data_IF_311549455743
#
_entry.id   IF_311549455743
#
_cell.length_a   1.000
_cell.length_b   1.000
_cell.length_c   1.000
_cell.angle_alpha   90.00
_cell.angle_beta   90.00
_cell.angle_gamma   90.00
#
_symmetry.space_group_name_H-M   'P 1'
#
loop_
_entity.id
_entity.type
_entity.pdbx_description
1 polymer ?
#
# COMPACT_ATOMS: atom_id res chain seq x y z
N UNK A 1 21.55 -11.87 1.00
CA UNK A 1 20.22 -11.65 1.47
C UNK A 1 19.34 -12.61 1.97
N UNK A 2 19.55 -12.71 3.44
CA UNK A 2 18.66 -13.87 4.18
C UNK A 2 17.45 -13.73 4.11
N UNK A 3 16.36 -14.52 3.73
CA UNK A 3 15.18 -14.19 3.78
C UNK A 3 14.37 -14.51 5.48
N UNK A 4 13.99 -13.45 6.26
CA UNK A 4 13.69 -13.18 7.28
C UNK A 4 12.26 -14.07 7.16
N UNK A 5 12.04 -15.03 7.76
CA UNK A 5 10.50 -15.83 7.76
C UNK A 5 9.77 -15.69 9.20
N UNK A 6 9.10 -14.58 9.25
CA UNK A 6 8.13 -14.40 10.80
C UNK A 6 6.90 -15.69 10.52
N UNK A 7 6.80 -16.19 11.30
CA UNK A 7 5.80 -17.36 11.50
C UNK A 7 4.71 -16.95 12.66
N UNK A 8 3.77 -16.66 12.48
CA UNK A 8 3.08 -16.39 13.70
C UNK A 8 1.80 -17.15 13.96
N UNK A 9 2.22 -17.89 14.69
CA UNK A 9 0.68 -18.45 15.74
C UNK A 9 0.21 -18.18 16.61
N UNK A 10 -0.82 -18.15 17.28
CA UNK A 10 -1.76 -17.28 17.68
C UNK A 10 -1.49 -16.37 19.26
N UNK A 11 -0.21 -17.30 19.75
CA UNK A 11 0.41 -16.49 20.64
C UNK A 11 2.01 -16.88 20.63
N UNK A 12 3.03 -15.79 19.47
CA UNK A 12 3.97 -16.07 19.90
C UNK A 12 4.47 -15.67 18.75
N UNK A 13 5.84 -14.39 18.70
CA UNK A 13 6.22 -14.06 17.59
C UNK A 13 7.20 -14.82 18.03
N UNK A 14 8.12 -15.59 16.65
CA UNK A 14 9.29 -16.54 16.80
C UNK A 14 10.34 -15.22 15.46
N UNK A 15 11.12 -15.32 15.49
CA UNK A 15 11.76 -14.68 14.79
C UNK A 15 13.25 -15.87 14.66
N UNK A 16 13.18 -16.63 13.04
CA UNK A 16 14.11 -17.34 13.05
C UNK A 16 15.15 -16.37 11.89
N UNK A 17 16.48 -16.25 12.35
CA UNK A 17 17.53 -16.44 11.15
C UNK A 17 18.51 -17.32 10.86
N UNK A 18 18.62 -17.69 9.87
CA UNK A 18 19.29 -18.39 9.21
C UNK A 18 21.17 -17.65 9.19
N UNK A 19 22.21 -18.67 9.67
CA UNK A 19 23.46 -18.36 9.66
C UNK A 19 24.11 -18.82 8.13
N UNK A 20 25.16 -17.89 7.85
CA UNK A 20 25.25 -18.36 6.22
C UNK A 20 25.73 -19.76 6.02
N UNK A 21 26.38 -20.66 7.70
CA UNK A 21 26.53 -21.71 7.41
C UNK A 21 25.69 -22.67 7.43
N UNK A 22 24.09 -22.37 7.03
CA UNK A 22 22.90 -23.25 7.24
C UNK A 22 22.68 -23.52 8.99
N UNK A 23 22.76 -23.69 9.95
CA UNK A 23 22.81 -23.57 10.94
C UNK A 23 21.22 -22.78 11.34
N UNK A 24 20.63 -23.09 11.96
CA UNK A 24 19.30 -22.84 13.00
C UNK A 24 19.89 -22.25 13.83
N UNK A 25 20.12 -20.73 14.60
CA UNK A 25 20.53 -20.34 16.02
C UNK A 25 19.30 -19.94 16.53
N UNK A 26 18.35 -21.55 17.17
CA UNK A 26 17.05 -20.89 17.93
C UNK A 26 17.62 -19.84 19.36
N UNK A 27 17.01 -18.93 19.00
CA UNK A 27 17.12 -17.78 20.35
C UNK A 27 16.69 -18.08 21.23
N UNK A 28 17.63 -18.74 22.00
CA UNK A 28 16.62 -18.71 23.54
C UNK A 28 15.88 -17.28 23.86
N UNK A 29 16.48 -16.59 23.35
CA UNK A 29 15.58 -15.71 23.50
C UNK A 29 13.98 -15.42 22.82
N UNK A 30 13.35 -16.58 22.89
CA UNK A 30 12.26 -16.25 22.38
C UNK A 30 11.08 -15.99 23.49
N UNK A 31 11.69 -17.22 24.60
CA UNK A 31 10.80 -17.06 26.02
C UNK A 31 11.09 -15.89 26.66
N UNK A 32 12.57 -15.69 26.76
CA UNK A 32 12.63 -13.78 27.20
C UNK A 32 11.77 -13.26 26.92
N UNK A 33 11.90 -12.75 25.43
CA UNK A 33 10.62 -11.91 24.50
C UNK A 33 9.46 -11.84 25.06
N UNK A 34 8.99 -13.05 24.83
CA UNK A 34 7.61 -13.55 25.45
C UNK A 34 7.36 -12.84 26.61
N UNK A 35 8.59 -13.46 28.12
CA UNK A 35 8.22 -13.31 29.48
C UNK A 35 8.07 -11.02 29.23
N UNK A 36 9.13 -10.73 28.42
CA UNK A 36 9.59 -9.33 28.70
C UNK A 36 8.26 -8.82 28.02
N UNK A 37 7.84 -9.34 26.88
CA UNK A 37 6.38 -8.80 26.22
C UNK A 37 5.23 -8.84 27.47
N UNK A 38 4.84 -10.00 28.26
CA UNK A 38 4.06 -10.49 29.36
C UNK A 38 4.47 -9.23 30.78
N UNK A 39 5.67 -9.15 30.93
CA UNK A 39 5.97 -8.01 32.08
C UNK A 39 5.47 -6.44 31.63
N UNK A 40 5.69 -6.35 30.20
CA UNK A 40 4.97 -4.81 29.90
C UNK A 40 3.51 -4.90 29.78
N UNK A 41 2.83 -5.91 29.25
CA UNK A 41 1.53 -5.88 29.17
C UNK A 41 0.93 -6.51 30.83
N UNK A 42 1.85 -6.32 32.07
CA UNK A 42 1.59 -6.29 33.52
C UNK A 42 2.24 -4.94 34.17
N UNK A 43 2.58 -3.93 33.28
CA UNK A 43 3.36 -3.18 34.06
C UNK A 43 4.28 -3.18 34.55
N UNK A 44 4.93 -4.10 34.72
CA UNK A 44 5.85 -4.45 36.08
C UNK A 44 7.68 -4.16 35.04
N UNK A 45 7.41 -3.58 33.84
CA UNK A 45 8.73 -3.02 32.87
C UNK A 45 8.17 -2.35 31.87
N UNK A 46 9.07 -0.91 31.63
CA UNK A 46 8.95 -0.26 30.85
C UNK A 46 9.71 -0.38 29.59
N UNK A 47 9.16 0.15 28.23
CA UNK A 47 9.95 -0.60 26.76
C UNK A 47 11.23 -0.09 27.01
N UNK A 48 11.32 1.31 27.70
CA UNK A 48 12.96 1.42 27.74
C UNK A 48 14.08 0.40 28.35
N UNK A 49 13.53 0.18 29.39
CA UNK A 49 14.33 -1.32 30.11
C UNK A 49 14.13 -2.35 29.22
N UNK A 50 13.15 -2.84 28.71
CA UNK A 50 13.33 -4.20 27.74
C UNK A 50 14.26 -4.03 26.84
N UNK A 51 14.22 -2.61 26.12
CA UNK A 51 14.67 -2.44 24.52
C UNK A 51 16.34 -2.55 25.24
N UNK A 52 17.06 -1.58 26.36
CA UNK A 52 18.36 -1.96 26.41
C UNK A 52 18.70 -3.58 26.76
N UNK A 53 17.96 -4.35 27.73
CA UNK A 53 18.33 -5.31 27.52
C UNK A 53 18.32 -5.97 26.43
N UNK A 54 17.60 -6.27 25.56
CA UNK A 54 17.37 -7.06 24.20
C UNK A 54 18.49 -6.70 23.28
N UNK A 55 19.14 -5.38 23.48
CA UNK A 55 20.11 -4.55 22.57
C UNK A 55 21.65 -4.86 23.20
N UNK A 56 21.23 -5.75 24.19
CA UNK A 56 22.95 -6.70 24.99
C UNK A 56 22.91 -7.47 24.60
N UNK A 57 22.02 -8.80 24.57
CA UNK A 57 21.77 -9.75 23.79
C UNK A 57 22.47 -10.50 22.59
N UNK A 58 22.06 -9.22 21.20
CA UNK A 58 22.21 -9.38 19.69
C UNK A 58 23.09 -8.25 19.34
N UNK A 59 24.23 -8.93 18.50
CA UNK A 59 25.43 -8.37 17.95
C UNK A 59 24.85 -7.36 17.00
N UNK A 60 25.98 -6.69 16.57
CA UNK A 60 25.44 -5.60 15.71
C UNK A 60 24.43 -5.27 14.88
N UNK A 61 23.29 -4.46 15.16
CA UNK A 61 21.75 -4.54 14.70
C UNK A 61 21.98 -3.28 13.33
N UNK A 62 21.25 -4.00 12.38
CA UNK A 62 21.60 -3.03 11.20
C UNK A 62 20.82 -2.10 11.61
N UNK A 63 20.50 -0.55 11.24
CA UNK A 63 19.82 0.30 10.90
C UNK A 63 17.99 0.10 10.39
N UNK A 64 18.60 -1.06 9.48
CA UNK A 64 17.40 -1.87 8.59
C UNK A 64 16.42 -2.50 9.83
N UNK A 65 16.67 -3.21 10.68
CA UNK A 65 16.95 -3.98 11.21
C UNK A 65 16.32 -3.74 12.82
N UNK A 66 16.62 -2.28 12.94
CA UNK A 66 16.38 -1.77 13.90
C UNK A 66 14.86 -0.74 13.62
N UNK A 67 14.50 -0.39 12.39
CA UNK A 67 13.54 0.44 12.15
C UNK A 67 12.22 -0.81 12.04
N UNK A 68 12.68 -2.08 11.48
CA UNK A 68 11.58 -3.12 11.60
C UNK A 68 11.14 -3.20 13.03
N UNK A 69 12.47 -3.60 13.94
CA UNK A 69 11.91 -3.94 15.61
C UNK A 69 11.04 -2.56 15.85
N UNK A 70 11.40 -1.35 15.89
CA UNK A 70 10.45 -0.54 16.09
C UNK A 70 9.20 -0.25 15.67
N UNK A 71 9.11 -1.09 13.91
CA UNK A 71 7.67 -1.03 14.01
C UNK A 71 6.84 -2.28 14.95
N UNK A 72 7.40 -3.41 15.16
CA UNK A 72 7.38 -4.35 15.67
C UNK A 72 6.55 -4.24 17.30
N UNK A 73 7.21 -3.49 17.66
CA UNK A 73 6.81 -2.34 18.86
C UNK A 73 5.59 -2.00 18.85
N UNK A 74 6.02 -1.10 17.94
CA UNK A 74 4.57 0.06 17.10
C UNK A 74 3.61 -0.74 17.56
N UNK A 75 3.53 -1.66 16.41
CA UNK A 75 2.40 -2.70 16.68
C UNK A 75 2.37 -3.31 17.65
N UNK A 76 2.83 -3.60 18.77
CA UNK A 76 2.71 -4.54 19.82
C UNK A 76 2.11 -3.76 21.25
N UNK A 77 2.54 -2.34 20.61
CA UNK A 77 2.40 -1.68 22.05
C UNK A 77 0.37 -1.46 21.62
N UNK A 78 0.21 -1.15 20.17
CA UNK A 78 -0.92 -0.68 19.88
C UNK A 78 -1.94 -1.57 20.28
N UNK A 79 -1.31 -3.13 20.72
CA UNK A 79 -2.11 -4.12 21.38
C UNK A 79 -2.27 -4.23 22.25
N UNK A 80 -1.70 -3.54 23.34
CA UNK A 80 -1.54 -4.17 24.53
C UNK A 80 -2.74 -3.30 26.08
N UNK A 81 -2.92 -1.87 25.13
CA UNK A 81 -3.45 -0.09 25.45
C UNK A 81 -4.64 -0.53 25.06
N UNK A 82 -5.53 -0.54 25.70
CA UNK A 82 -7.07 -1.03 24.99
C UNK A 82 -7.61 0.91 25.31
N UNK A 83 -6.79 1.27 26.21
CA UNK A 83 -7.27 2.39 26.14
C UNK A 83 -6.70 3.84 25.03
N UNK A 84 -5.78 3.10 24.16
CA UNK A 84 -5.37 3.76 23.05
C UNK A 84 -6.36 3.55 21.92
N UNK A 85 -7.17 2.44 21.73
CA UNK A 85 -8.15 2.08 21.12
C UNK A 85 -8.76 3.72 19.45
N UNK A 86 -8.72 4.74 20.83
CA UNK A 86 -9.84 5.63 19.70
C UNK A 86 -8.80 6.36 18.86
N UNK A 87 -7.98 5.98 17.70
CA UNK A 87 -7.45 6.20 16.87
C UNK A 87 -8.39 6.99 15.83
N UNK A 88 -8.51 8.23 15.95
CA UNK A 88 -9.17 9.14 15.34
C UNK A 88 -8.50 9.10 13.93
N UNK A 89 -9.98 8.40 12.95
CA UNK A 89 -9.44 8.38 11.40
C UNK A 89 -8.69 9.34 11.18
N UNK A 90 -7.25 9.08 10.62
CA UNK A 90 -6.33 9.91 9.94
C UNK A 90 -7.32 10.86 8.76
N UNK A 91 -6.88 12.21 8.80
CA UNK A 91 -7.43 12.96 7.61
C UNK A 91 -6.35 12.72 5.95
N UNK A 92 -7.04 12.16 4.63
CA UNK A 92 -6.35 11.61 4.11
C UNK A 92 -7.01 12.95 2.83
N UNK A 93 -5.55 13.27 2.13
CA UNK A 93 -5.56 13.50 1.05
C UNK A 93 -5.42 13.28 -0.25
N UNK A 94 -6.21 12.72 -0.96
CA UNK A 94 -6.46 12.23 -2.34
C UNK A 94 -5.34 12.48 -3.04
N UNK A 95 -5.12 14.26 -3.33
CA UNK A 95 -3.86 14.22 -4.16
C UNK A 95 -2.63 14.06 -4.07
N UNK A 96 -2.09 13.26 -2.43
CA UNK A 96 -1.05 12.91 -1.74
C UNK A 96 -1.09 11.48 -2.82
N UNK A 97 -2.46 11.00 -2.76
CA UNK A 97 -2.15 9.89 -2.93
C UNK A 97 -2.08 9.15 -4.73
N UNK A 98 -2.26 10.33 -5.53
CA UNK A 98 -2.64 10.77 -6.67
C UNK A 98 -0.99 11.02 -6.79
N UNK A 99 -0.01 11.76 -6.23
CA UNK A 99 1.14 11.78 -6.36
C UNK A 99 2.25 10.74 -6.00
N UNK A 100 1.81 9.97 -5.22
CA UNK A 100 2.68 8.63 -4.84
C UNK A 100 2.42 7.45 -5.19
N UNK A 101 1.48 7.51 -6.74
CA UNK A 101 0.85 6.68 -7.41
C UNK A 101 1.86 6.92 -8.82
N UNK A 102 1.72 7.93 -9.02
CA UNK A 102 2.77 9.00 -10.18
C UNK A 102 3.58 8.39 -9.57
N UNK A 103 4.64 8.67 -8.95
CA UNK A 103 5.81 8.52 -8.78
C UNK A 103 6.38 7.05 -8.57
N UNK A 104 5.38 5.89 -7.88
CA UNK A 104 5.60 4.58 -7.66
C UNK A 104 5.45 4.08 -9.29
N UNK A 105 4.56 4.32 -10.02
CA UNK A 105 4.71 3.61 -11.27
C UNK A 105 5.70 4.17 -12.34
N UNK A 106 6.74 5.56 -12.02
CA UNK A 106 7.92 5.54 -12.92
C UNK A 106 8.67 5.03 -12.27
N UNK A 107 8.88 5.05 -10.95
CA UNK A 107 10.05 3.92 -10.41
C UNK A 107 9.93 2.29 -10.85
N UNK A 108 8.69 2.06 -10.94
CA UNK A 108 8.53 0.44 -11.67
C UNK A 108 9.14 0.58 -13.34
N UNK A 109 8.71 1.69 -13.80
CA UNK A 109 8.22 2.07 -15.44
C UNK A 109 10.28 1.69 -15.39
N UNK A 110 11.31 2.12 -14.53
CA UNK A 110 12.44 2.85 -14.43
C UNK A 110 13.23 1.54 -14.11
N UNK A 111 12.47 0.35 -13.43
CA UNK A 111 13.23 -0.77 -13.28
C UNK A 111 13.27 -1.90 -15.06
N UNK A 112 12.09 -1.40 -15.96
CA UNK A 112 12.43 -2.41 -16.72
C UNK A 112 13.01 -0.99 -18.02
N UNK A 113 13.80 -0.03 -17.94
CA UNK A 113 14.29 0.52 -18.53
C UNK A 113 13.48 1.33 -19.05
N UNK A 114 12.40 1.81 -19.11
CA UNK A 114 11.57 2.70 -19.53
C UNK A 114 11.46 4.01 -19.38
N UNK A 115 11.00 4.76 -20.05
CA UNK A 115 10.99 6.71 -19.73
C UNK A 115 9.97 6.79 -18.95
N UNK A 116 9.75 7.61 -18.11
CA UNK A 116 8.68 7.77 -16.81
C UNK A 116 7.76 8.46 -18.03
N UNK A 117 6.80 8.80 -17.16
CA UNK A 117 5.53 9.35 -17.88
C UNK A 117 5.43 10.53 -16.91
N UNK A 118 4.92 11.13 -18.01
CA UNK A 118 4.55 12.71 -17.72
C UNK A 118 3.35 12.93 -16.53
N UNK A 119 3.11 13.87 -15.93
CA UNK A 119 1.88 13.54 -15.51
C UNK A 119 0.67 14.93 -16.15
N UNK A 120 -0.20 14.49 -16.10
CA UNK A 120 -0.96 15.38 -17.86
C UNK A 120 -2.79 15.51 -16.74
N UNK A 121 -2.69 16.88 -16.53
CA UNK A 121 -4.02 17.52 -15.47
C UNK A 121 -5.36 17.07 -16.21
N UNK A 122 -5.24 17.17 -17.40
CA UNK A 122 -6.51 16.68 -18.20
C UNK A 122 -7.03 15.61 -18.67
N UNK A 123 -5.56 14.36 -18.31
CA UNK A 123 -6.64 12.76 -18.34
C UNK A 123 -6.76 12.91 -16.59
N UNK A 124 -6.02 13.40 -16.09
CA UNK A 124 -6.14 13.41 -14.34
C UNK A 124 -7.48 13.82 -14.17
N UNK A 125 -8.04 14.88 -14.50
CA UNK A 125 -9.83 15.46 -14.83
C UNK A 125 -10.86 13.93 -15.01
N UNK A 126 -10.33 13.32 -16.11
CA UNK A 126 -11.30 12.09 -16.90
C UNK A 126 -10.71 10.87 -15.58
N UNK A 127 -9.55 10.91 -14.56
CA UNK A 127 -9.62 9.51 -13.79
C UNK A 127 -10.19 9.68 -12.79
N UNK A 128 -9.93 11.24 -12.48
CA UNK A 128 -10.74 11.60 -11.38
C UNK A 128 -12.51 11.33 -11.28
N UNK A 129 -13.09 11.86 -12.27
CA UNK A 129 -14.28 11.74 -12.48
C UNK A 129 -14.65 10.58 -12.82
N UNK A 130 -13.76 9.16 -12.91
CA UNK A 130 -14.57 7.92 -12.80
C UNK A 130 -14.44 7.63 -11.76
N UNK A 131 -13.03 7.97 -10.69
CA UNK A 131 -13.01 7.55 -9.85
C UNK A 131 -14.14 7.76 -8.49
N UNK A 132 -14.80 8.97 -9.06
CA UNK A 132 -16.31 9.53 -8.04
C UNK A 132 -16.96 9.09 -8.87
N UNK A 133 -17.37 8.53 -10.01
CA UNK A 133 -18.41 7.65 -10.78
C UNK A 133 -18.60 6.62 -9.70
N UNK A 134 -17.12 5.78 -9.73
CA UNK A 134 -17.32 4.13 -9.19
C UNK A 134 -17.74 4.72 -7.80
N UNK A 135 -17.23 5.44 -6.81
CA UNK A 135 -17.82 5.53 -5.47
C UNK A 135 -19.27 5.84 -4.91
N UNK A 136 -19.62 6.95 -5.94
CA UNK A 136 -21.02 7.62 -5.92
C UNK A 136 -22.12 6.42 -5.77
N UNK A 137 -21.83 5.68 -7.38
CA UNK A 137 -22.60 4.85 -7.53
C UNK A 137 -22.39 3.49 -7.10
N UNK A 138 -21.90 2.79 -6.58
CA UNK A 138 -21.31 2.07 -5.89
C UNK A 138 -20.65 0.97 -6.80
N UNK A 139 -20.12 0.91 -7.88
CA UNK A 139 -19.86 -0.21 -8.65
C UNK A 139 -17.96 0.12 -9.03
N UNK A 140 -17.69 -1.10 -9.26
CA UNK A 140 -16.28 -1.40 -9.91
C UNK A 140 -15.96 -1.87 -11.32
N UNK A 141 -15.85 -1.16 -12.08
CA UNK A 141 -15.97 -1.62 -13.45
C UNK A 141 -15.14 -0.56 -14.57
N UNK A 142 -14.24 -0.66 -15.27
CA UNK A 142 -13.66 -0.08 -16.17
C UNK A 142 -14.45 0.68 -17.70
N UNK A 143 -16.07 0.02 -17.76
CA UNK A 143 -17.00 0.79 -18.50
C UNK A 143 -17.74 1.29 -17.27
N UNK A 144 -18.45 2.40 -17.47
CA UNK A 144 -20.11 3.26 -16.79
C UNK A 144 -21.12 2.19 -16.62
N UNK A 145 -21.92 2.33 -15.86
CA UNK A 145 -23.42 1.60 -16.20
C UNK A 145 -24.44 2.20 -17.26
N UNK A 146 -23.91 3.08 -18.19
CA UNK A 146 -24.44 2.95 -19.56
C UNK A 146 -23.42 2.68 -20.34
N UNK A 147 -22.39 2.32 -20.51
CA UNK A 147 -21.87 1.82 -21.19
C UNK A 147 -20.17 2.24 -22.03
N UNK A 148 -20.21 3.87 -20.91
CA UNK A 148 -18.86 4.46 -21.65
C UNK A 148 -17.82 4.14 -21.41
N UNK A 149 -16.78 3.61 -21.87
CA UNK A 149 -15.63 3.67 -21.52
C UNK A 149 -14.49 4.14 -21.37
N UNK A 150 -13.47 4.03 -21.16
CA UNK A 150 -12.06 4.99 -21.04
C UNK A 150 -11.94 5.74 -22.00
N UNK A 151 -12.27 5.32 -23.06
CA UNK A 151 -12.31 6.49 -24.24
C UNK A 151 -13.45 6.95 -24.90
N UNK A 152 -14.25 6.70 -24.08
CA UNK A 152 -15.77 7.49 -24.51
C UNK A 152 -15.45 8.53 -23.43
N UNK A 153 -15.41 8.24 -22.28
CA UNK A 153 -15.03 9.44 -21.30
C UNK A 153 -14.32 10.76 -21.47
N UNK A 154 -13.06 10.10 -22.35
CA UNK A 154 -12.24 11.12 -22.75
C UNK A 154 -11.99 11.73 -24.20
N UNK A 155 -13.50 11.32 -24.97
CA UNK A 155 -14.08 12.11 -25.92
C UNK A 155 -15.16 13.00 -25.05
N UNK A 156 -16.24 12.67 -24.59
CA UNK A 156 -16.63 13.80 -23.55
C UNK A 156 -16.01 14.52 -22.69
N UNK A 157 -15.19 14.52 -22.15
CA UNK A 157 -14.03 15.51 -21.84
C UNK A 157 -13.20 16.47 -22.71
N UNK A 158 -13.57 15.88 -24.08
CA UNK A 158 -12.71 16.72 -25.23
C UNK A 158 -11.26 16.25 -25.41
N UNK A 159 -10.84 15.35 -24.70
CA UNK A 159 -9.66 14.81 -24.64
C UNK A 159 -9.48 13.93 -25.90
N UNK A 160 -8.92 13.90 -26.68
CA UNK A 160 -8.28 12.84 -27.96
C UNK A 160 -6.59 11.93 -27.77
N UNK A 161 -6.44 10.58 -27.57
CA UNK A 161 -5.11 10.48 -27.18
C UNK A 161 -4.87 9.55 -28.44
N UNK A 162 -3.87 10.46 -29.49
CA UNK A 162 -3.24 9.48 -30.70
C UNK A 162 -1.99 9.45 -30.50
N UNK A 163 -1.47 8.19 -30.67
CA UNK A 163 0.07 7.80 -30.52
C UNK A 163 0.47 7.22 -32.24
N UNK A 164 1.29 7.87 -32.78
CA UNK A 164 2.12 7.39 -33.77
C UNK A 164 3.29 6.63 -33.39
N UNK A 165 2.92 5.04 -33.96
CA UNK A 165 4.32 3.94 -34.45
C UNK A 165 4.37 3.50 -35.63
N UNK A 166 5.31 3.71 -35.96
CA UNK A 166 5.63 3.38 -37.25
C UNK A 166 4.74 4.06 -38.52
N UNK A 167 3.88 3.37 -39.24
CA UNK A 167 2.67 3.61 -40.11
C UNK A 167 1.50 3.77 -39.00
N UNK A 168 1.44 2.78 -37.80
CA UNK A 168 0.58 2.62 -37.29
C UNK A 168 0.03 4.04 -36.46
N UNK A 169 -1.66 4.27 -36.44
CA UNK A 169 -2.25 5.50 -35.20
C UNK A 169 -2.83 4.27 -34.18
N UNK A 170 -2.23 4.45 -33.23
CA UNK A 170 -2.84 4.10 -32.07
C UNK A 170 -3.96 5.39 -31.29
N UNK A 171 -5.25 4.81 -31.33
CA UNK A 171 -5.93 6.14 -30.18
C UNK A 171 -6.77 5.53 -28.99
N UNK A 172 -7.02 6.41 -28.28
CA UNK A 172 -8.29 5.83 -27.32
C UNK A 172 -6.55 5.89 -25.66
N UNK A 173 -7.61 6.02 -24.66
CA UNK A 173 -7.28 5.84 -23.35
C UNK A 173 -6.86 4.57 -23.04
N UNK A 174 -5.72 3.75 -22.24
CA UNK A 174 -5.83 2.60 -21.62
C UNK A 174 -6.05 2.83 -19.91
N UNK A 175 -6.49 2.26 -19.34
CA UNK A 175 -6.53 2.64 -18.11
C UNK A 175 -6.79 1.27 -16.64
N UNK A 176 -6.04 1.57 -15.89
CA UNK A 176 -5.97 0.62 -14.70
C UNK A 176 -6.80 1.30 -13.61
N UNK A 177 -7.80 0.57 -13.26
CA UNK A 177 -8.70 0.67 -11.70
C UNK A 177 -8.26 0.07 -10.65
N UNK A 178 -8.38 0.63 -9.43
CA UNK A 178 -7.97 -0.51 -7.92
C UNK A 178 -9.33 -0.25 -7.06
N UNK A 179 -9.82 -0.94 -6.26
CA UNK A 179 -10.49 -0.57 -5.28
C UNK A 179 -9.97 -0.83 -4.09
N UNK A 180 -9.82 -0.30 -3.16
CA UNK A 180 -9.51 -1.10 -1.50
C UNK A 180 -9.88 -0.36 -0.41
N UNK A 181 -9.30 -0.06 0.60
CA UNK A 181 -9.82 0.20 2.34
C UNK A 181 -8.46 1.12 2.56
N UNK A 182 -8.96 2.13 3.64
CA UNK A 182 -8.13 2.97 4.12
C UNK A 182 -7.24 2.54 4.92
N UNK A 183 -7.45 1.27 5.44
CA UNK A 183 -6.78 0.32 6.70
C UNK A 183 -6.66 -0.85 5.66
N UNK A 184 -5.53 -1.44 6.45
CA UNK A 184 -4.89 -2.64 6.37
C UNK A 184 -6.03 -4.13 7.28
N UNK A 185 -5.89 -3.98 8.37
CA UNK A 185 -7.14 -4.53 9.37
C UNK A 185 -7.68 -4.00 10.00
N UNK A 186 -8.51 -4.66 10.93
CA UNK A 186 -9.40 -4.01 11.81
C UNK A 186 -9.99 -4.83 13.01
N UNK A 187 -9.87 -4.33 14.70
CA UNK A 187 -10.19 -5.19 15.50
C UNK A 187 -11.29 -5.27 15.97
N UNK A 188 -12.21 -6.22 16.25
CA UNK A 188 -13.59 -6.39 17.26
C UNK A 188 -13.06 -6.57 18.71
N UNK A 189 -15.03 -6.30 19.44
CA UNK A 189 -14.41 -6.94 20.38
C UNK A 189 -15.91 -6.66 20.99
N UNK A 190 -16.10 -8.65 21.13
CA UNK A 190 -18.16 -9.20 21.10
C UNK A 190 -18.66 -8.76 19.82
N UNK A 191 -17.51 -8.77 18.93
CA UNK A 191 -18.36 -8.61 17.31
C UNK A 191 -18.55 -6.90 17.05
N UNK A 192 -18.29 -5.98 18.20
CA UNK A 192 -17.73 -4.46 17.46
C UNK A 192 -16.85 -4.60 16.89
N UNK A 193 -16.81 -3.48 15.91
CA UNK A 193 -15.27 -2.48 15.71
C UNK A 193 -15.13 -1.43 16.45
N UNK A 194 -13.70 -2.00 17.25
CA UNK A 194 -12.94 -1.19 18.27
C UNK A 194 -11.89 -0.35 17.90
N UNK A 195 -11.30 -0.53 16.72
CA UNK A 195 -9.90 -0.09 15.95
C UNK A 195 -9.91 -0.26 14.30
N UNK A 196 -9.18 0.36 13.79
CA UNK A 196 -8.43 0.06 12.56
C UNK A 196 -7.30 0.58 12.75
N UNK A 197 -6.60 -0.50 11.92
CA UNK A 197 -5.07 -0.02 11.58
C UNK A 197 -5.22 0.80 10.46
N UNK A 198 -4.83 1.64 10.11
CA UNK A 198 -4.93 3.13 9.09
C UNK A 198 -3.80 2.96 8.53
N UNK A 199 -3.89 2.89 7.21
CA UNK A 199 -2.67 2.96 6.04
C UNK A 199 -2.31 4.43 6.03
N UNK A 200 -1.21 4.82 5.74
CA UNK A 200 -0.73 5.75 4.97
C UNK A 200 -1.14 6.10 3.56
N UNK A 201 -1.11 7.71 3.30
CA UNK A 201 -1.47 7.98 1.58
C UNK A 201 -0.14 6.84 1.00
N UNK A 202 1.03 7.07 1.37
CA UNK A 202 1.87 6.02 0.75
C UNK A 202 1.75 4.38 0.67
N UNK A 203 1.22 3.96 1.93
CA UNK A 203 0.98 2.39 2.01
C UNK A 203 -0.57 2.32 1.28
N UNK A 204 -1.32 3.36 1.03
CA UNK A 204 -2.58 3.52 -0.24
C UNK A 204 -1.66 3.12 -1.34
N UNK A 205 -1.19 3.93 -1.96
CA UNK A 205 -0.55 3.75 -3.43
C UNK A 205 0.47 2.85 -3.41
N UNK A 206 1.46 2.62 -2.28
CA UNK A 206 1.95 1.40 -2.54
C UNK A 206 1.58 0.04 -3.13
N UNK A 207 0.62 -0.33 -1.97
CA UNK A 207 -0.74 -1.53 -2.85
C UNK A 207 -1.50 -1.08 -3.57
N UNK A 208 -1.85 -0.18 -4.29
CA UNK A 208 -2.44 0.23 -5.92
C UNK A 208 -1.72 -0.35 -6.65
N UNK A 209 -0.20 0.09 -6.68
CA UNK A 209 0.80 -0.27 -7.38
C UNK A 209 1.14 -1.79 -7.68
N UNK A 210 1.46 -2.17 -6.38
CA UNK A 210 1.69 -3.13 -6.34
C UNK A 210 0.69 -4.49 -6.90
N UNK A 211 -0.58 -3.65 -6.70
CA UNK A 211 -1.92 -4.98 -6.94
C UNK A 211 -1.95 -4.78 -8.42
N UNK A 212 -1.62 -4.15 -9.46
CA UNK A 212 -1.67 -3.11 -10.47
C UNK A 212 -0.33 -4.52 -10.93
N UNK A 213 0.76 -3.95 -10.92
CA UNK A 213 1.79 -4.88 -10.84
C UNK A 213 1.87 -6.15 -10.81
N UNK A 214 1.31 -7.00 -10.00
CA UNK A 214 0.92 -8.18 -9.94
C UNK A 214 -0.43 -8.84 -11.18
N UNK A 215 -1.09 -8.44 -11.66
CA UNK A 215 -1.84 -8.46 -12.17
C UNK A 215 -1.57 -7.72 -13.70
N UNK A 216 -1.35 -8.93 -14.88
CA UNK A 216 -0.88 -9.11 -15.76
C UNK A 216 -1.46 -7.82 -16.65
N UNK A 217 -2.40 -8.15 -16.90
CA UNK A 217 -3.46 -6.56 -17.79
C UNK A 217 -3.00 -5.22 -17.25
N UNK A 218 -3.27 -5.28 -15.97
CA UNK A 218 -2.54 -3.68 -15.37
C UNK A 218 -1.08 -3.51 -16.01
N UNK A 219 -0.35 -4.66 -15.27
CA UNK A 219 1.34 -4.36 -15.46
C UNK A 219 1.45 -4.12 -17.11
N UNK A 220 0.59 -4.85 -18.12
CA UNK A 220 0.84 -4.67 -19.54
C UNK A 220 0.65 -2.71 -19.53
N UNK A 221 -0.26 -2.57 -18.99
CA UNK A 221 -0.49 -0.84 -19.26
C UNK A 221 1.13 0.26 -18.77
N UNK A 222 0.75 -0.32 -17.59
CA UNK A 222 2.16 0.58 -17.34
C UNK A 222 3.55 0.13 -17.95
N UNK A 223 3.50 -0.99 -17.83
CA UNK A 223 4.53 -1.02 -18.90
C UNK A 223 5.17 -0.60 -20.40
N UNK A 224 3.72 -0.10 -20.76
CA UNK A 224 3.68 -0.21 -22.43
C UNK A 224 4.36 1.19 -22.87
N UNK A 225 5.39 0.88 -23.77
CA UNK A 225 6.49 2.18 -24.35
C UNK A 225 5.83 2.95 -24.75
N UNK A 226 5.15 3.10 -25.54
CA UNK A 226 4.29 3.97 -26.45
C UNK A 226 3.46 5.18 -25.68
N UNK A 227 3.23 4.85 -24.22
CA UNK A 227 2.57 5.95 -23.36
C UNK A 227 3.78 6.62 -22.82
N UNK A 228 3.48 8.07 -22.99
CA UNK A 228 4.22 9.36 -22.57
C UNK A 228 3.64 10.00 -21.51
N UNK A 229 2.36 9.92 -20.85
CA UNK A 229 1.89 10.61 -19.86
C UNK A 229 0.40 9.77 -19.54
N UNK A 230 0.06 10.22 -17.70
CA UNK A 230 -0.93 9.40 -17.81
C UNK A 230 -1.62 10.77 -16.48
N UNK A 231 -2.98 10.18 -16.21
CA UNK A 231 -3.06 11.50 -15.09
C UNK A 231 -3.81 10.12 -14.14
N UNK A 232 -3.91 10.56 -12.83
CA UNK A 232 -4.77 9.88 -11.64
C UNK A 232 -5.45 10.37 -11.23
N UNK A 233 -6.72 9.66 -10.71
CA UNK A 233 -7.84 10.20 -10.11
C UNK A 233 -7.81 9.44 -9.01
N UNK A 234 -8.10 9.87 -7.31
CA UNK A 234 -8.36 8.92 -6.40
C UNK A 234 -9.91 9.68 -5.42
N UNK A 235 -10.76 8.53 -5.48
CA UNK A 235 -11.97 9.13 -4.17
C UNK A 235 -11.76 8.01 -3.12
N UNK A 236 -12.84 8.98 -1.96
CA UNK A 236 -12.21 8.47 -0.83
C UNK A 236 -13.66 8.59 -0.04
N UNK A 237 -14.09 7.32 0.16
CA UNK A 237 -15.73 6.96 0.76
C UNK A 237 -15.52 7.55 1.64
N UNK A 238 -16.57 7.16 2.46
CA UNK A 238 -17.51 7.77 4.45
C UNK A 238 -17.10 6.51 4.92
N UNK A 239 -17.06 5.35 3.95
CA UNK A 239 -17.38 3.91 4.65
C UNK A 239 -15.89 3.43 4.45
N UNK A 240 -14.68 3.89 4.43
CA UNK A 240 -13.60 3.92 4.54
C UNK A 240 -12.81 3.23 2.82
N UNK A 241 -13.88 3.11 1.85
CA UNK A 241 -13.16 2.56 0.69
C UNK A 241 -11.95 3.84 -0.13
N UNK A 242 -11.45 3.05 -0.78
CA UNK A 242 -10.74 4.24 -1.86
C UNK A 242 -10.94 3.49 -3.36
N UNK A 243 -10.76 4.76 -4.53
CA UNK A 243 -11.28 4.40 -5.87
C UNK A 243 -9.80 4.77 -6.49
N UNK A 244 -9.26 3.89 -7.35
CA UNK A 244 -8.27 4.98 -7.42
C UNK A 244 -8.18 4.59 -9.24
N UNK A 245 -8.30 5.33 -9.97
CA UNK A 245 -8.21 5.20 -11.75
C UNK A 245 -7.09 5.86 -12.65
N UNK A 246 -5.95 5.44 -12.81
CA UNK A 246 -5.02 5.62 -13.71
C UNK A 246 -5.24 5.56 -15.04
N UNK A 247 -5.50 6.90 -15.81
CA UNK A 247 -5.37 6.68 -17.37
C UNK A 247 -4.50 6.75 -18.24
N UNK A 248 -3.89 6.15 -18.92
CA UNK A 248 -2.38 6.56 -19.97
C UNK A 248 -2.72 7.00 -21.58
N UNK A 249 -1.76 7.57 -21.90
CA UNK A 249 -1.98 8.22 -23.35
C UNK A 249 -0.36 8.38 -23.75
#
# INVERSE_FOLDING_TARGET
MIPIFLVGAAFGLGIIEFSPQGGMIFVQSLENVKNEILDLAQGKTTISKSFEKANTSVGEVTEESSKKLDNVIKYAQKRIDPSQVDEEKPEYNAQQIEYFVHELTNLEREKYGLSQLTFNPEIQQIAREHSLDMAVREYFAHETPEGLTPSDRAAENGYSCQKMVGLLIYSGIAENIFQGHLFDSYYTINGEITSYDWNTEEEIAKTTVDGWMNSPGHRENILKEIYDREGIGVEITQDHKVYVTQNFC
#
